data_IF_210473824747
#
_entry.id   IF_210473824747
#
_cell.length_a   1.000
_cell.length_b   1.000
_cell.length_c   1.000
_cell.angle_alpha   90.00
_cell.angle_beta   90.00
_cell.angle_gamma   90.00
#
_symmetry.space_group_name_H-M   'P 1'
#
loop_
_entity.id
_entity.type
_entity.pdbx_description
1 polymer ?
#
# COMPACT_ATOMS: atom_id res chain seq x y z
N UNK A 1 27.39 19.60 14.59
CA UNK A 1 26.39 18.59 15.74
C UNK A 1 26.62 19.83 16.53
N UNK A 2 25.86 20.21 17.20
CA UNK A 2 25.84 21.23 18.65
C UNK A 2 26.07 20.68 20.15
N UNK A 3 26.70 21.00 20.47
CA UNK A 3 27.18 21.09 21.48
C UNK A 3 26.22 20.54 22.82
N UNK A 4 24.58 20.96 22.67
CA UNK A 4 23.66 20.81 23.26
C UNK A 4 22.98 19.34 23.21
N UNK A 5 23.41 18.97 21.79
CA UNK A 5 23.05 17.63 21.55
C UNK A 5 23.52 16.34 21.92
N UNK A 6 25.19 16.68 22.53
CA UNK A 6 26.00 15.93 23.02
C UNK A 6 25.23 15.55 24.85
N UNK A 7 25.21 16.88 25.05
CA UNK A 7 25.14 17.04 26.59
C UNK A 7 23.81 16.24 26.78
N UNK A 8 22.54 16.10 25.52
CA UNK A 8 21.21 15.60 25.88
C UNK A 8 21.48 14.19 25.88
N UNK A 9 21.96 13.87 24.64
CA UNK A 9 22.56 12.60 24.51
C UNK A 9 23.08 11.36 25.69
N UNK A 10 24.38 12.23 26.26
CA UNK A 10 24.72 12.23 27.36
C UNK A 10 24.05 11.53 28.91
N UNK A 11 23.35 12.36 28.89
CA UNK A 11 22.15 12.75 29.81
C UNK A 11 21.33 11.16 29.88
N UNK A 12 20.81 11.46 28.55
CA UNK A 12 19.84 10.16 28.34
C UNK A 12 20.37 8.53 28.59
N UNK A 13 21.70 8.43 28.24
CA UNK A 13 22.38 7.48 28.63
C UNK A 13 22.81 7.28 29.75
N UNK A 14 23.10 7.87 30.78
CA UNK A 14 23.36 7.58 31.67
C UNK A 14 21.92 7.26 32.84
N UNK A 15 20.83 8.06 32.52
CA UNK A 15 19.54 7.16 32.85
C UNK A 15 19.21 5.99 32.48
N UNK A 16 19.49 5.81 31.34
CA UNK A 16 18.99 4.29 30.11
C UNK A 16 19.93 3.13 31.31
N UNK A 17 21.29 3.74 31.34
CA UNK A 17 22.03 2.55 31.91
C UNK A 17 21.61 2.38 33.30
N UNK A 18 21.21 3.49 33.98
CA UNK A 18 20.74 3.34 35.58
C UNK A 18 19.42 2.41 35.73
N UNK A 19 18.59 2.27 34.26
CA UNK A 19 17.36 1.63 34.26
C UNK A 19 17.51 0.15 33.47
N UNK A 20 18.36 -0.26 33.11
CA UNK A 20 18.14 -1.29 32.33
C UNK A 20 18.47 -2.40 33.47
N UNK A 21 19.07 -2.64 34.19
CA UNK A 21 19.29 -3.54 34.57
C UNK A 21 18.87 -4.19 35.54
N UNK A 22 17.72 -3.19 36.20
CA UNK A 22 16.55 -3.99 37.19
C UNK A 22 15.22 -3.96 36.53
N UNK A 23 14.72 -3.51 35.53
CA UNK A 23 13.63 -3.46 35.43
C UNK A 23 12.76 -3.81 33.72
N UNK A 24 13.65 -4.45 32.94
CA UNK A 24 13.47 -4.15 31.25
C UNK A 24 12.58 -5.78 31.56
N UNK A 25 13.09 -6.87 32.40
CA UNK A 25 13.24 -7.99 31.93
C UNK A 25 11.37 -8.33 32.52
N UNK A 26 11.18 -7.38 33.51
CA UNK A 26 9.80 -7.20 34.43
C UNK A 26 8.46 -7.22 32.78
N UNK A 27 9.02 -6.20 31.94
CA UNK A 27 7.71 -5.56 31.33
C UNK A 27 7.52 -6.34 29.74
N UNK A 28 8.99 -7.36 29.54
CA UNK A 28 8.71 -8.31 28.40
C UNK A 28 8.19 -8.86 29.23
N UNK A 29 8.40 -9.68 30.10
CA UNK A 29 7.04 -10.75 30.70
C UNK A 29 5.66 -10.34 30.93
N UNK A 30 5.30 -9.32 30.82
CA UNK A 30 3.87 -8.88 30.92
C UNK A 30 3.10 -8.42 29.52
N UNK A 31 3.89 -8.35 28.31
CA UNK A 31 3.56 -7.56 27.36
C UNK A 31 3.85 -8.23 26.15
N UNK A 32 3.27 -8.26 24.72
CA UNK A 32 3.95 -8.87 23.82
C UNK A 32 5.01 -8.22 23.51
N UNK A 33 6.01 -7.61 23.54
CA UNK A 33 6.86 -6.47 22.97
C UNK A 33 8.18 -7.64 23.20
N UNK A 34 8.85 -7.25 22.02
CA UNK A 34 9.88 -7.80 22.05
C UNK A 34 10.87 -7.30 23.04
N UNK A 35 11.83 -8.06 23.78
CA UNK A 35 13.13 -7.60 24.29
C UNK A 35 13.82 -6.07 23.86
N UNK A 36 13.77 -6.09 22.54
CA UNK A 36 14.67 -4.70 21.91
C UNK A 36 13.49 -3.83 21.92
N UNK A 37 12.45 -3.86 21.58
CA UNK A 37 11.26 -2.62 21.46
C UNK A 37 11.15 -1.81 22.97
N UNK A 38 11.10 -2.98 23.87
CA UNK A 38 10.85 -2.57 25.41
C UNK A 38 12.49 -1.60 25.87
N UNK A 39 13.50 -1.95 25.09
CA UNK A 39 14.69 -1.21 24.96
C UNK A 39 14.39 0.15 24.88
N UNK A 40 14.26 -0.15 23.11
CA UNK A 40 14.33 1.12 21.98
C UNK A 40 13.39 1.95 22.84
N UNK A 41 12.10 1.62 23.37
CA UNK A 41 11.23 2.61 24.07
C UNK A 41 11.83 2.87 25.37
N UNK A 42 12.31 2.26 25.99
CA UNK A 42 12.89 2.88 27.41
C UNK A 42 13.87 3.72 27.23
N UNK A 43 14.64 3.54 26.21
CA UNK A 43 16.02 4.28 25.81
C UNK A 43 15.14 5.57 25.26
N UNK A 44 14.03 5.93 24.08
CA UNK A 44 13.61 7.12 23.42
C UNK A 44 12.96 7.51 24.68
N UNK A 45 12.29 7.48 26.09
CA UNK A 45 12.02 7.83 27.37
C UNK A 45 12.94 8.88 27.91
N UNK A 46 14.03 8.02 28.15
CA UNK A 46 15.38 9.09 28.40
C UNK A 46 15.44 10.05 27.99
N UNK A 47 15.67 10.08 26.47
CA UNK A 47 16.14 10.98 25.41
C UNK A 47 15.00 12.38 25.76
N UNK A 48 13.50 11.76 25.77
CA UNK A 48 12.51 12.99 25.48
C UNK A 48 12.38 13.51 27.18
N UNK A 49 12.83 12.59 27.87
CA UNK A 49 13.43 13.58 29.45
C UNK A 49 14.68 14.34 29.50
N UNK A 50 15.31 14.07 29.06
CA UNK A 50 17.00 14.43 28.72
C UNK A 50 16.85 15.99 28.23
N UNK A 51 15.61 15.80 27.26
CA UNK A 51 15.44 16.94 26.22
C UNK A 51 14.25 18.15 26.75
N UNK A 52 14.07 17.63 28.06
CA UNK A 52 12.90 18.36 28.81
C UNK A 52 11.53 18.59 27.78
N UNK A 53 11.25 17.63 26.89
CA UNK A 53 10.42 17.61 26.25
C UNK A 53 9.20 16.47 26.65
N UNK A 54 9.37 16.28 27.84
CA UNK A 54 8.38 15.16 28.79
C UNK A 54 7.17 15.85 30.02
N UNK A 55 6.40 15.63 30.43
CA UNK A 55 5.35 16.52 31.26
C UNK A 55 6.01 16.37 32.78
N UNK A 56 7.12 15.24 32.61
CA UNK A 56 7.89 15.50 34.43
C UNK A 56 7.79 16.65 35.10
N UNK A 57 7.19 16.15 36.19
CA UNK A 57 7.17 17.15 37.31
C UNK A 57 7.89 16.95 38.14
N UNK A 58 8.66 17.40 38.70
CA UNK A 58 9.48 17.21 40.63
C UNK A 58 8.92 16.94 41.48
N UNK A 59 7.42 17.51 41.71
CA UNK A 59 6.56 17.71 42.93
C UNK A 59 6.14 16.30 42.83
N UNK A 60 6.15 15.42 41.99
CA UNK A 60 5.22 14.38 42.16
C UNK A 60 5.74 13.24 41.99
N UNK A 61 7.33 12.93 41.97
CA UNK A 61 8.42 12.22 41.95
C UNK A 61 9.19 12.31 41.44
N UNK A 62 9.92 11.29 41.54
CA UNK A 62 11.58 11.04 40.81
C UNK A 62 11.78 10.76 39.19
N UNK A 63 13.01 11.31 38.34
CA UNK A 63 12.77 10.65 36.95
C UNK A 63 12.70 9.26 36.64
N UNK A 64 13.45 8.65 37.09
CA UNK A 64 12.85 7.04 37.40
C UNK A 64 11.49 6.41 37.84
N UNK A 65 10.81 6.86 38.54
CA UNK A 65 9.92 6.23 38.88
C UNK A 65 8.69 7.09 37.24
N UNK A 66 8.82 8.13 36.84
CA UNK A 66 7.90 8.70 36.05
C UNK A 66 8.29 8.33 34.73
N UNK A 67 9.79 7.79 34.13
CA UNK A 67 9.76 7.04 33.32
C UNK A 67 9.18 5.37 32.72
N UNK A 68 9.39 4.70 34.18
CA UNK A 68 8.76 3.50 34.20
C UNK A 68 7.35 3.63 34.73
N UNK A 69 6.72 4.76 35.00
CA UNK A 69 5.30 4.66 34.56
C UNK A 69 5.10 4.57 33.56
N UNK A 70 5.19 5.39 32.59
CA UNK A 70 5.34 5.72 31.26
C UNK A 70 5.70 4.35 30.43
N UNK A 71 6.90 3.53 30.76
CA UNK A 71 6.76 2.23 30.20
C UNK A 71 5.97 1.22 30.70
N UNK A 72 5.23 1.46 31.61
CA UNK A 72 3.76 0.75 32.40
C UNK A 72 3.03 0.86 31.46
N UNK A 73 2.01 2.23 31.14
CA UNK A 73 1.28 2.64 30.43
C UNK A 73 1.33 2.43 28.84
N UNK A 74 2.61 2.20 28.13
CA UNK A 74 2.83 0.93 26.96
C UNK A 74 2.70 -0.44 27.16
N UNK A 75 3.07 -1.01 28.00
CA UNK A 75 2.93 -2.19 28.57
C UNK A 75 1.99 -2.74 28.41
N UNK A 76 1.00 -1.85 29.08
CA UNK A 76 -0.45 -2.33 29.13
C UNK A 76 -1.51 -2.54 28.04
N UNK A 77 -0.82 -1.44 27.40
CA UNK A 77 -1.76 -1.09 25.79
C UNK A 77 -0.96 -3.10 24.78
N UNK A 78 0.09 -3.35 25.48
CA UNK A 78 0.65 -4.55 24.98
C UNK A 78 0.34 -5.71 25.20
N UNK A 79 -0.40 -5.69 26.61
CA UNK A 79 -0.62 -6.67 27.38
C UNK A 79 -1.39 -7.57 26.79
N UNK A 80 -0.91 -8.87 26.67
CA UNK A 80 -1.37 -10.28 26.39
C UNK A 80 -3.21 -10.40 26.67
N UNK A 81 -3.61 -10.05 25.75
CA UNK A 81 -5.50 -10.26 26.32
C UNK A 81 -5.51 -11.91 26.18
N UNK A 82 -5.28 -11.66 27.89
CA UNK A 82 -5.81 -13.81 28.09
C UNK A 82 -7.22 -14.13 27.73
N UNK A 83 -8.00 -13.37 26.53
CA UNK A 83 -9.34 -14.00 26.64
C UNK A 83 -9.09 -14.88 25.08
N UNK A 84 -7.92 -15.26 24.45
CA UNK A 84 -7.86 -15.68 23.08
C UNK A 84 -7.45 -16.80 22.46
N UNK A 85 -6.41 -17.45 24.31
CA UNK A 85 -6.24 -18.44 24.16
C UNK A 85 -6.60 -19.19 24.48
N UNK A 86 -7.76 -19.18 25.54
CA UNK A 86 -8.05 -20.35 26.24
C UNK A 86 -9.53 -20.99 25.54
N UNK A 87 -9.82 -20.19 23.96
CA UNK A 87 -10.70 -20.50 22.88
C UNK A 87 -10.01 -21.18 21.95
N UNK A 88 -8.81 -21.17 21.93
CA UNK A 88 -7.80 -21.84 20.66
C UNK A 88 -7.58 -23.79 21.44
N UNK A 89 -7.78 -23.82 22.78
CA UNK A 89 -7.02 -25.03 22.89
C UNK A 89 -8.09 -26.24 23.24
N UNK A 90 -9.07 -26.21 22.20
CA UNK A 90 -9.99 -27.10 21.97
C UNK A 90 -10.28 -27.41 20.21
N UNK A 91 -10.17 -28.97 19.99
CA UNK A 91 -9.71 -29.58 18.90
C UNK A 91 -10.45 -29.30 17.78
N UNK A 92 -9.73 -29.14 16.77
CA UNK A 92 -9.87 -29.22 15.46
C UNK A 92 -10.53 -27.90 14.50
N UNK A 93 -10.83 -26.67 14.87
CA UNK A 93 -11.73 -26.07 14.20
C UNK A 93 -10.22 -24.85 13.52
N UNK A 94 -10.19 -24.76 12.09
CA UNK A 94 -9.39 -23.38 11.76
C UNK A 94 -9.73 -22.50 12.43
N UNK A 95 -8.80 -21.38 12.37
CA UNK A 95 -8.71 -20.36 13.37
C UNK A 95 -9.56 -19.02 13.11
N UNK A 96 -10.29 -18.95 13.80
CA UNK A 96 -11.28 -17.79 14.24
C UNK A 96 -10.62 -16.55 13.91
N UNK A 97 -10.47 -16.49 12.65
CA UNK A 97 -9.74 -15.08 11.70
C UNK A 97 -11.13 -14.56 12.53
N UNK A 98 -11.06 -13.51 13.60
CA UNK A 98 -11.44 -12.09 13.94
C UNK A 98 -12.49 -11.40 12.55
N UNK A 99 -13.54 -11.69 12.56
CA UNK A 99 -13.89 -11.23 10.96
C UNK A 99 -13.79 -9.73 11.89
N UNK A 100 -12.86 -8.73 11.62
CA UNK A 100 -12.84 -6.93 11.94
C UNK A 100 -14.11 -6.86 10.85
N UNK A 101 -15.34 -6.31 10.55
CA UNK A 101 -15.99 -5.76 9.82
C UNK A 101 -15.25 -5.81 8.44
N UNK A 102 -15.54 -6.21 7.38
CA UNK A 102 -14.47 -6.15 6.63
C UNK A 102 -14.11 -3.97 6.10
N UNK A 103 -14.88 -3.61 6.08
CA UNK A 103 -15.21 -2.17 6.07
C UNK A 103 -13.86 -1.24 7.26
N UNK A 104 -13.22 -2.24 8.32
CA UNK A 104 -12.60 -2.14 8.87
C UNK A 104 -10.66 -2.52 8.71
N UNK A 105 -10.93 -3.20 7.74
CA UNK A 105 -9.56 -3.71 7.28
C UNK A 105 -9.22 -2.89 6.08
N UNK A 106 -8.31 -1.74 6.47
CA UNK A 106 -7.86 -1.08 5.94
C UNK A 106 -7.03 -1.59 5.16
N UNK A 107 -7.01 -1.86 3.75
CA UNK A 107 -5.45 -2.79 3.24
C UNK A 107 -4.31 -2.09 3.76
N UNK A 108 -3.76 -2.97 4.57
CA UNK A 108 -2.03 -2.33 4.67
C UNK A 108 -1.44 -1.59 3.63
N UNK A 109 -0.40 -0.59 3.80
CA UNK A 109 0.22 0.94 3.27
C UNK A 109 0.72 0.11 2.06
N UNK A 110 1.58 -1.25 2.02
CA UNK A 110 1.78 -2.15 0.90
C UNK A 110 0.40 -2.24 -0.48
N UNK A 111 -0.49 -3.07 0.28
CA UNK A 111 -1.42 -3.49 -0.83
C UNK A 111 -2.34 -2.46 -1.41
N UNK A 112 -2.68 -1.45 -0.65
CA UNK A 112 -3.07 0.19 -1.03
C UNK A 112 -1.85 0.74 -2.43
N UNK A 113 -0.57 0.48 -2.15
CA UNK A 113 -0.03 0.80 -3.11
C UNK A 113 0.41 0.18 -4.26
N UNK A 114 0.15 -1.57 -4.32
CA UNK A 114 -0.30 -2.28 -4.99
C UNK A 114 -1.40 -1.96 -5.82
N UNK A 115 -2.40 -2.06 -4.88
CA UNK A 115 -3.98 -1.43 -5.88
C UNK A 115 -3.67 -0.41 -6.41
N UNK A 116 -2.87 0.78 -6.11
CA UNK A 116 -2.59 1.78 -6.91
C UNK A 116 -1.58 1.64 -8.44
N UNK A 117 -0.43 1.08 -8.36
CA UNK A 117 0.21 0.55 -8.84
C UNK A 117 -0.84 -0.12 -10.33
N UNK A 118 -0.87 -0.65 -10.07
CA UNK A 118 -2.29 -2.04 -10.95
C UNK A 118 -2.89 -1.33 -11.29
N UNK A 119 -4.27 0.01 -11.08
CA UNK A 119 -5.02 0.66 -11.15
C UNK A 119 -3.97 1.49 -12.45
N UNK A 120 -2.80 2.44 -12.13
CA UNK A 120 -2.04 2.93 -12.63
C UNK A 120 -1.52 2.30 -14.23
N UNK A 121 -0.95 0.87 -14.10
CA UNK A 121 -0.73 0.31 -15.00
C UNK A 121 -2.38 -0.52 -16.09
N UNK A 122 -3.27 -0.65 -15.66
CA UNK A 122 -4.07 -0.67 -16.44
C UNK A 122 -4.81 0.26 -16.91
N UNK A 123 -5.07 1.26 -16.54
CA UNK A 123 -5.19 2.61 -17.05
C UNK A 123 -4.18 3.38 -18.56
N UNK A 124 -2.99 2.54 -17.88
CA UNK A 124 -2.00 2.60 -18.89
C UNK A 124 -2.00 1.79 -20.24
N UNK A 125 -2.49 0.87 -19.67
CA UNK A 125 -2.36 -0.10 -21.28
C UNK A 125 -3.82 0.14 -21.84
N UNK A 126 -4.77 0.57 -20.86
CA UNK A 126 -5.90 1.36 -21.47
C UNK A 126 -5.78 2.37 -23.15
N UNK A 127 -4.90 3.65 -22.46
CA UNK A 127 -5.18 4.43 -23.28
C UNK A 127 -4.10 4.26 -24.19
N UNK A 128 -3.09 2.91 -23.94
CA UNK A 128 -2.06 2.77 -25.21
C UNK A 128 -2.86 2.09 -26.52
N UNK A 129 -3.38 1.11 -25.78
CA UNK A 129 -4.67 0.27 -27.00
C UNK A 129 -5.75 1.73 -27.05
N UNK A 130 -6.28 2.38 -26.70
CA UNK A 130 -6.69 3.49 -27.48
C UNK A 130 -5.93 4.72 -28.30
N UNK A 131 -4.75 4.59 -28.33
CA UNK A 131 -4.22 5.42 -29.05
C UNK A 131 -3.73 4.76 -30.01
N UNK A 132 -3.27 3.44 -29.71
CA UNK A 132 -3.24 2.03 -31.38
C UNK A 132 -4.50 2.28 -31.98
N UNK A 133 -5.60 1.62 -31.25
CA UNK A 133 -7.10 2.47 -32.20
C UNK A 133 -7.49 3.15 -33.00
N UNK A 134 -6.13 4.24 -32.32
CA UNK A 134 -7.06 6.36 -32.92
C UNK A 134 -6.05 5.85 -34.03
N UNK A 135 -4.87 5.18 -34.07
CA UNK A 135 -4.00 5.28 -35.16
C UNK A 135 -4.03 4.61 -36.61
N UNK A 136 -4.63 3.42 -35.62
CA UNK A 136 -5.20 2.44 -36.87
C UNK A 136 -6.38 3.31 -37.52
N UNK A 137 -6.83 3.66 -37.22
CA UNK A 137 -8.27 4.23 -38.37
C UNK A 137 -7.76 6.07 -38.58
N UNK A 138 -6.95 6.42 -38.05
CA UNK A 138 -6.17 7.83 -38.88
C UNK A 138 -5.95 7.47 -40.42
N UNK A 139 -6.75 7.99 -40.96
CA UNK A 139 -6.11 7.51 -42.86
C UNK A 139 -7.52 6.43 -43.13
N UNK A 140 -8.28 5.65 -43.02
CA UNK A 140 -9.15 5.18 -43.29
C UNK A 140 -10.34 6.00 -43.33
N UNK A 141 -11.24 5.07 -44.60
CA UNK A 141 -12.23 5.91 -44.94
C UNK A 141 -13.08 5.16 -43.75
N UNK A 142 -14.15 6.13 -43.35
CA UNK A 142 -15.62 5.68 -42.29
C UNK A 142 -15.93 4.20 -42.48
N UNK A 143 -16.06 4.28 -44.38
CA UNK A 143 -16.88 2.97 -44.41
C UNK A 143 -16.27 2.09 -44.50
N UNK A 144 -14.62 1.90 -44.86
CA UNK A 144 -14.09 0.79 -44.47
C UNK A 144 -13.57 0.30 -43.02
N UNK A 145 -13.09 1.31 -41.87
CA UNK A 145 -13.64 1.27 -40.17
C UNK A 145 -14.33 0.73 -40.27
N UNK A 146 -16.05 1.01 -40.31
CA UNK A 146 -16.67 0.52 -39.79
C UNK A 146 -17.06 -1.00 -40.00
N UNK A 147 -16.11 -1.54 -40.91
CA UNK A 147 -16.51 -2.88 -41.72
C UNK A 147 -14.90 -3.94 -41.20
N UNK A 148 -13.98 -3.11 -40.85
CA UNK A 148 -12.91 -3.51 -40.70
C UNK A 148 -12.61 -3.92 -38.51
N UNK A 149 -12.75 -2.73 -38.45
CA UNK A 149 -12.54 -2.70 -36.95
C UNK A 149 -13.81 -2.71 -36.03
N UNK A 150 -14.96 -2.52 -36.27
CA UNK A 150 -16.29 -2.97 -35.67
C UNK A 150 -17.13 -3.88 -36.25
N UNK A 151 -16.73 -4.91 -37.20
CA UNK A 151 -17.25 -6.19 -37.39
C UNK A 151 -18.67 -5.88 -37.74
N UNK A 152 -19.35 -4.46 -38.30
CA UNK A 152 -20.38 -4.71 -38.57
C UNK A 152 -20.55 -5.35 -40.06
N UNK A 153 -21.63 -5.58 -40.36
CA UNK A 153 -22.03 -6.39 -41.92
C UNK A 153 -22.05 -5.58 -42.91
N UNK A 154 -21.52 -5.70 -43.86
CA UNK A 154 -21.12 -5.13 -45.36
C UNK A 154 -22.85 -4.78 -45.90
N UNK A 155 -23.82 -5.27 -45.48
CA UNK A 155 -25.17 -4.99 -45.94
C UNK A 155 -25.80 -3.49 -45.35
N UNK A 156 -25.38 -3.72 -43.58
CA UNK A 156 -25.40 -2.59 -42.84
C UNK A 156 -25.62 -1.44 -42.87
N UNK A 157 -24.08 -1.13 -43.39
CA UNK A 157 -22.77 0.24 -43.45
C UNK A 157 -23.35 0.31 -44.95
N UNK A 158 -23.41 -0.08 -46.23
CA UNK A 158 -23.96 -0.15 -47.40
C UNK A 158 -25.30 0.62 -47.03
N UNK A 159 -26.25 0.33 -46.38
CA UNK A 159 -27.39 0.86 -46.51
C UNK A 159 -27.53 2.12 -45.53
N UNK A 160 -26.48 2.25 -44.75
CA UNK A 160 -26.61 3.41 -43.68
C UNK A 160 -25.67 4.52 -44.24
N UNK A 161 -24.66 4.12 -44.98
CA UNK A 161 -24.04 5.47 -46.36
C UNK A 161 -24.33 5.87 -47.75
N UNK A 162 -25.56 5.06 -48.06
CA UNK A 162 -26.20 5.22 -49.34
C UNK A 162 -25.17 4.69 -50.44
N UNK A 163 -24.23 3.86 -49.99
CA UNK A 163 -22.99 2.62 -51.11
C UNK A 163 -23.68 1.52 -51.54
N UNK A 164 -23.68 1.60 -52.68
CA UNK A 164 -23.48 -0.08 -53.52
C UNK A 164 -22.78 -1.06 -52.74
N UNK A 165 -23.08 -1.87 -52.51
CA UNK A 165 -22.68 -3.04 -51.66
C UNK A 165 -21.28 -3.71 -52.65
N UNK A 166 -21.28 -3.85 -54.16
CA UNK A 166 -20.25 -4.25 -54.48
C UNK A 166 -18.94 -3.57 -54.52
N UNK A 167 -19.77 -2.38 -54.57
CA UNK A 167 -18.38 -0.89 -54.62
C UNK A 167 -17.85 -0.56 -53.37
N UNK A 168 -18.23 -1.15 -52.23
CA UNK A 168 -18.11 -0.41 -50.95
C UNK A 168 -16.94 -2.07 -50.79
N UNK A 169 -17.56 -3.38 -51.25
CA UNK A 169 -16.68 -4.83 -51.15
C UNK A 169 -15.05 -4.44 -51.67
N UNK A 170 -15.54 -4.13 -52.59
CA UNK A 170 -14.16 -3.59 -53.45
C UNK A 170 -13.42 -2.59 -52.74
N UNK A 171 -13.81 -1.45 -52.54
CA UNK A 171 -12.63 -0.61 -51.26
C UNK A 171 -12.28 -0.95 -50.07
N UNK A 172 -12.77 -1.56 -49.80
CA UNK A 172 -12.32 -2.75 -48.07
C UNK A 172 -11.46 -3.46 -48.49
N UNK A 173 -11.91 -4.64 -49.90
CA UNK A 173 -10.26 -5.48 -50.04
C UNK A 173 -9.34 -4.37 -50.88
N UNK A 174 -9.20 -3.49 -51.29
CA UNK A 174 -7.82 -2.42 -51.73
C UNK A 174 -7.24 -1.71 -50.90
N UNK A 175 -8.01 -1.60 -49.67
CA UNK A 175 -7.22 -1.07 -48.54
C UNK A 175 -6.62 -2.13 -47.30
N UNK A 176 -7.00 -3.17 -48.03
CA UNK A 176 -6.93 -4.41 -47.09
C UNK A 176 -5.29 -4.76 -47.39
N UNK A 177 -5.41 -4.73 -48.44
CA UNK A 177 -4.25 -5.09 -49.52
C UNK A 177 -3.46 -4.29 -49.25
N UNK A 178 -3.59 -3.03 -49.48
CA UNK A 178 -2.62 -1.77 -49.05
C UNK A 178 -1.94 -1.66 -47.25
N UNK A 179 -2.60 -2.25 -46.62
CA UNK A 179 -2.77 -2.28 -44.88
C UNK A 179 -1.50 -3.75 -44.86
N UNK A 180 -1.36 -4.49 -45.68
CA UNK A 180 -0.85 -5.71 -45.43
C UNK A 180 0.38 -5.67 -45.88
N UNK A 181 0.55 -4.38 -46.84
CA UNK A 181 2.17 -4.04 -47.57
C UNK A 181 2.92 -2.83 -46.92
N UNK A 182 2.38 -1.97 -46.55
CA UNK A 182 2.72 -0.97 -45.38
C UNK A 182 3.52 -2.13 -44.29
N UNK A 183 2.79 -2.69 -43.77
CA UNK A 183 3.13 -3.43 -42.16
C UNK A 183 4.45 -4.61 -42.65
N UNK A 184 4.80 -5.00 -43.58
CA UNK A 184 6.12 -5.80 -44.02
C UNK A 184 7.02 -4.57 -44.58
N UNK A 185 6.97 -3.07 -44.77
CA UNK A 185 8.02 -2.40 -44.63
C UNK A 185 8.18 -1.81 -43.94
N UNK A 186 7.73 -2.06 -42.49
CA UNK A 186 8.00 -1.41 -41.09
C UNK A 186 8.30 -2.35 -39.85
N UNK A 187 9.08 -4.17 -40.96
CA UNK A 187 9.68 -4.76 -39.95
C UNK A 187 10.95 -5.06 -40.07
#
# INVERSE_FOLDING_TARGET
>A
MNESQMTTTQAAQALFTSLLDEQVHLFTGVSTLSMDDVRQSLYLFCLEHAAGLDAFNPLLGTPKNYIMGRMWGLVERWRPMSSLDDILTDDHDPPIRQRLPDAMQAPGVETALIARAQRQAEEQIRDDLELASRKSLHGLPTTVALVTHCDRPLSEVARRCGKNRWRLRKVVRQNRSGLEQDSRAAG
#
